data_IF_262982441534
#
_entry.id   IF_262982441534
#
_cell.length_a   1.000
_cell.length_b   1.000
_cell.length_c   1.000
_cell.angle_alpha   90.00
_cell.angle_beta   90.00
_cell.angle_gamma   90.00
#
_symmetry.space_group_name_H-M   'P 1'
#
loop_
_entity.id
_entity.type
_entity.pdbx_description
1 polymer ?
#
# COMPACT_ATOMS: atom_id res chain seq x y z
N UNK A 1 -4.13 -81.33 -47.32
CA UNK A 1 -5.26 -80.68 -46.84
C UNK A 1 -5.16 -80.81 -45.30
N UNK A 2 -5.18 -79.88 -44.35
CA UNK A 2 -5.32 -79.26 -43.03
C UNK A 2 -5.49 -77.91 -43.08
N UNK A 3 -6.60 -77.64 -41.52
CA UNK A 3 -6.93 -76.10 -41.84
C UNK A 3 -6.65 -75.54 -40.59
N UNK A 4 -7.16 -74.30 -40.46
CA UNK A 4 -7.11 -73.44 -39.51
C UNK A 4 -6.02 -72.68 -38.55
N UNK A 5 -6.08 -71.97 -37.75
CA UNK A 5 -6.27 -70.37 -38.05
C UNK A 5 -5.49 -69.39 -37.20
N UNK A 6 -5.21 -67.92 -37.90
CA UNK A 6 -5.08 -66.70 -36.68
C UNK A 6 -4.68 -66.82 -35.39
N UNK A 7 -3.98 -66.20 -35.24
CA UNK A 7 -3.49 -65.24 -33.82
C UNK A 7 -2.09 -64.49 -33.93
N UNK A 8 -2.25 -63.22 -34.28
CA UNK A 8 -1.22 -62.51 -34.03
C UNK A 8 -1.83 -61.11 -34.45
N UNK A 9 -2.89 -60.79 -34.15
CA UNK A 9 -3.03 -58.81 -33.94
C UNK A 9 -3.58 -58.84 -32.44
N UNK A 10 -2.80 -58.53 -31.54
CA UNK A 10 -3.67 -58.18 -30.29
C UNK A 10 -2.05 -57.92 -29.21
N UNK A 11 -1.45 -57.41 -29.79
CA UNK A 11 -0.18 -56.99 -28.71
C UNK A 11 0.08 -55.41 -29.38
N UNK A 12 -0.49 -54.44 -29.84
CA UNK A 12 0.15 -53.16 -29.45
C UNK A 12 -0.85 -52.09 -29.65
N UNK A 13 -2.34 -52.61 -28.80
CA UNK A 13 -3.87 -51.82 -28.64
C UNK A 13 -3.39 -51.36 -27.10
N UNK A 14 -2.80 -52.56 -26.37
CA UNK A 14 -2.50 -52.09 -24.52
C UNK A 14 -2.05 -51.32 -24.06
N UNK A 15 -0.77 -50.94 -24.52
CA UNK A 15 0.48 -50.02 -24.17
C UNK A 15 -0.27 -48.37 -24.50
N UNK A 16 -0.60 -48.01 -25.41
CA UNK A 16 -1.11 -46.84 -25.90
C UNK A 16 -2.41 -46.24 -25.09
N UNK A 17 -2.86 -46.78 -24.55
CA UNK A 17 -4.20 -47.08 -23.67
C UNK A 17 -3.65 -46.34 -21.94
N UNK A 18 -2.64 -47.42 -21.48
CA UNK A 18 -2.02 -47.75 -20.83
C UNK A 18 -1.20 -45.99 -20.48
N UNK A 19 -0.33 -45.53 -21.58
CA UNK A 19 0.08 -44.22 -21.65
C UNK A 19 -0.61 -43.07 -21.49
N UNK A 20 -1.81 -43.05 -21.95
CA UNK A 20 -2.84 -42.33 -22.55
C UNK A 20 -3.49 -41.89 -21.28
N UNK A 21 -3.85 -42.99 -20.83
CA UNK A 21 -4.44 -42.44 -19.28
C UNK A 21 -3.45 -41.85 -18.13
N UNK A 22 -2.60 -42.89 -18.22
CA UNK A 22 -1.04 -42.24 -17.28
C UNK A 22 -0.90 -40.87 -17.70
N UNK A 23 -0.63 -40.34 -18.68
CA UNK A 23 -0.88 -39.20 -19.23
C UNK A 23 -2.05 -37.70 -18.92
N UNK A 24 -2.94 -39.00 -18.95
CA UNK A 24 -4.33 -38.22 -18.89
C UNK A 24 -4.50 -37.16 -17.12
N UNK A 25 -4.21 -38.73 -16.69
CA UNK A 25 -4.00 -38.53 -15.03
C UNK A 25 -3.25 -37.96 -14.38
N UNK A 26 -2.10 -37.87 -15.19
CA UNK A 26 -0.90 -36.44 -14.50
C UNK A 26 -1.21 -35.38 -14.90
N UNK A 27 -1.63 -35.18 -16.15
CA UNK A 27 -2.54 -33.99 -16.65
C UNK A 27 -3.70 -33.48 -15.71
N UNK A 28 -4.29 -34.45 -15.43
CA UNK A 28 -5.46 -33.99 -14.34
C UNK A 28 -5.17 -33.23 -13.09
N UNK A 29 -4.05 -34.24 -12.32
CA UNK A 29 -3.24 -33.80 -11.36
C UNK A 29 -2.29 -32.90 -11.31
N UNK A 30 -1.78 -32.30 -12.71
CA UNK A 30 -1.28 -31.24 -12.71
C UNK A 30 -2.30 -29.95 -13.09
N UNK A 31 -3.16 -29.67 -13.78
CA UNK A 31 -4.14 -29.08 -14.01
C UNK A 31 -4.89 -28.87 -12.64
N UNK A 32 -4.93 -29.59 -10.89
CA UNK A 32 -5.51 -29.38 -10.09
C UNK A 32 -4.55 -29.06 -9.40
N UNK A 33 -3.09 -29.39 -9.50
CA UNK A 33 -1.81 -28.57 -8.24
C UNK A 33 -2.12 -27.10 -9.34
N UNK A 34 -2.29 -26.97 -10.07
CA UNK A 34 -2.24 -25.61 -10.90
C UNK A 34 -2.87 -24.96 -10.26
N UNK A 35 -4.26 -25.64 -10.35
CA UNK A 35 -5.36 -24.39 -9.68
C UNK A 35 -5.59 -24.36 -7.94
N UNK A 36 -4.66 -25.11 -7.86
CA UNK A 36 -4.21 -24.74 -6.27
C UNK A 36 -3.34 -23.75 -5.59
N UNK A 37 -2.25 -23.77 -6.69
CA UNK A 37 -1.48 -22.20 -6.74
C UNK A 37 -2.45 -21.32 -7.09
N UNK A 38 -3.30 -20.70 -6.49
CA UNK A 38 -4.04 -19.37 -6.61
C UNK A 38 -2.74 -18.45 -7.09
N UNK A 39 -1.98 -18.45 -7.65
CA UNK A 39 -1.19 -16.91 -7.47
C UNK A 39 -1.59 -16.15 -7.94
N UNK A 40 -2.44 -15.59 -6.87
CA UNK A 40 -2.55 -13.90 -6.80
C UNK A 40 -1.10 -13.79 -6.28
N UNK A 41 -0.46 -12.96 -7.27
CA UNK A 41 0.62 -12.12 -6.31
C UNK A 41 -0.20 -11.28 -5.34
N UNK A 42 0.35 -11.15 -4.48
CA UNK A 42 0.34 -10.88 -3.23
C UNK A 42 0.37 -9.56 -3.18
N UNK A 43 -0.06 -8.76 -3.56
CA UNK A 43 -0.29 -7.37 -3.82
C UNK A 43 -0.17 -6.66 -2.37
N UNK A 44 0.99 -6.25 -1.97
CA UNK A 44 0.94 -5.47 -0.57
C UNK A 44 0.12 -4.28 -0.56
N UNK A 45 -0.34 -4.00 -0.48
CA UNK A 45 -1.79 -2.92 0.30
C UNK A 45 -1.67 -2.13 0.66
N UNK A 46 -1.46 -0.50 0.19
CA UNK A 46 -1.12 0.55 1.38
C UNK A 46 -2.93 1.35 1.16
N UNK A 47 -2.94 1.17 2.10
CA UNK A 47 -4.76 1.91 2.40
C UNK A 47 -4.39 3.55 3.14
N UNK A 48 -5.39 3.89 2.91
CA UNK A 48 -5.45 5.40 3.27
C UNK A 48 -7.01 5.86 3.89
N UNK A 49 -7.47 5.39 5.35
CA UNK A 49 -8.36 5.65 5.86
C UNK A 49 -8.39 7.47 5.87
N UNK A 50 -9.72 7.90 5.48
CA UNK A 50 -9.42 9.31 4.81
C UNK A 50 -10.22 9.66 6.37
N UNK A 51 -10.16 10.88 7.06
CA UNK A 51 -10.29 10.99 8.55
C UNK A 51 -10.90 12.49 8.69
N UNK A 52 -10.64 13.09 7.54
CA UNK A 52 -11.30 14.58 7.28
C UNK A 52 -12.80 14.42 6.87
N UNK A 53 -13.31 16.00 7.00
CA UNK A 53 -14.76 16.01 6.40
C UNK A 53 -15.20 16.17 5.15
N UNK A 54 -13.63 16.06 4.34
CA UNK A 54 -13.92 16.25 3.15
C UNK A 54 -12.75 16.19 2.28
N UNK A 55 -11.97 16.09 0.99
CA UNK A 55 -10.93 15.54 0.79
C UNK A 55 -10.36 17.18 0.45
N UNK A 56 -9.83 17.64 1.04
CA UNK A 56 -9.15 19.29 1.10
C UNK A 56 -8.19 19.14 -0.12
N UNK A 57 -7.49 20.15 -0.36
CA UNK A 57 -6.76 20.48 -1.47
C UNK A 57 -5.19 19.94 -1.37
N UNK A 58 -4.65 19.98 0.27
CA UNK A 58 -3.62 19.67 0.45
C UNK A 58 -3.49 18.48 0.52
N UNK A 59 -4.67 17.71 1.21
CA UNK A 59 -4.80 16.07 0.96
C UNK A 59 -5.11 15.73 -0.08
N UNK A 60 -5.37 16.00 -1.85
CA UNK A 60 -5.50 15.59 -3.11
C UNK A 60 -4.23 15.70 -3.53
N UNK A 61 -3.38 16.84 -3.19
CA UNK A 61 -1.64 16.81 -3.47
C UNK A 61 -0.82 15.17 -3.11
N UNK A 62 -0.99 15.49 -1.94
CA UNK A 62 -0.59 13.87 -1.28
C UNK A 62 -1.12 12.81 -1.40
N UNK A 63 -2.28 12.56 -1.84
CA UNK A 63 -2.94 11.21 -2.30
C UNK A 63 -2.12 11.25 -3.89
N UNK A 64 -2.15 11.95 -4.51
CA UNK A 64 -1.88 11.86 -6.16
C UNK A 64 -0.43 11.73 -6.27
N UNK A 65 0.25 12.27 -4.96
CA UNK A 65 1.62 11.64 -4.84
C UNK A 65 2.03 10.40 -4.10
N UNK A 66 0.95 9.64 -3.09
CA UNK A 66 1.27 8.95 -2.81
C UNK A 66 0.77 7.32 -3.89
N UNK A 67 -0.38 7.69 -5.06
CA UNK A 67 -0.54 6.95 -5.87
C UNK A 67 0.78 6.44 -6.92
N UNK A 68 1.36 8.07 -6.98
CA UNK A 68 2.66 7.76 -8.12
C UNK A 68 3.31 7.09 -7.44
N UNK A 69 4.02 6.80 -5.54
CA UNK A 69 5.31 6.41 -5.05
C UNK A 69 4.55 4.77 -4.70
N UNK A 70 3.46 4.29 -4.49
CA UNK A 70 3.42 2.88 -4.41
C UNK A 70 2.27 2.44 -5.75
N UNK A 71 1.85 3.01 -6.69
CA UNK A 71 1.24 2.77 -7.89
C UNK A 71 -0.21 2.64 -7.64
N UNK A 72 -0.71 3.45 -8.65
CA UNK A 72 -2.60 3.49 -8.37
C UNK A 72 -2.95 1.57 -8.07
N UNK A 73 -2.32 0.94 -8.48
CA UNK A 73 -2.93 -0.68 -8.13
C UNK A 73 -2.80 -1.15 -6.86
N UNK A 74 -1.91 -0.85 -5.90
CA UNK A 74 -1.56 -0.90 -4.43
C UNK A 74 -1.73 -0.34 -3.90
N UNK A 75 -2.56 0.74 -4.31
CA UNK A 75 -3.29 2.04 -3.38
C UNK A 75 -4.85 1.81 -3.01
N UNK A 76 -5.23 2.49 -2.40
CA UNK A 76 -7.16 2.17 -1.56
C UNK A 76 -7.45 3.25 -0.62
N UNK A 77 -7.65 4.18 -1.14
CA UNK A 77 -8.77 5.05 -0.13
C UNK A 77 -9.91 4.90 0.39
N UNK A 78 -9.69 4.58 1.48
CA UNK A 78 -10.94 4.16 1.91
C UNK A 78 -12.07 5.44 2.97
N UNK A 79 -13.61 5.08 3.10
CA UNK A 79 -13.79 6.42 3.78
C UNK A 79 -14.27 7.77 3.09
N UNK A 80 -14.04 7.89 1.81
CA UNK A 80 -13.67 8.92 0.71
C UNK A 80 -15.69 9.44 -0.15
N UNK A 81 -15.55 9.98 0.85
CA UNK A 81 -17.44 10.86 0.70
C UNK A 81 -17.49 11.79 -0.60
N UNK A 82 -16.17 12.31 -0.55
CA UNK A 82 -16.64 13.21 -1.78
C UNK A 82 -14.97 13.61 -2.27
N UNK A 83 -14.82 14.20 -3.43
CA UNK A 83 -13.87 14.57 -3.99
C UNK A 83 -12.83 13.44 -4.83
N UNK A 84 -13.72 12.22 -5.10
CA UNK A 84 -12.81 10.84 -5.95
C UNK A 84 -12.67 11.12 -6.99
N UNK A 85 -13.59 11.21 -7.55
CA UNK A 85 -12.84 12.28 -9.07
C UNK A 85 -11.11 12.68 -9.41
N UNK A 86 -10.56 13.44 -8.02
CA UNK A 86 -10.04 14.14 -7.70
C UNK A 86 -8.04 12.84 -7.53
N UNK A 87 -8.77 11.68 -7.30
CA UNK A 87 -7.77 10.60 -7.02
C UNK A 87 -7.46 9.65 -7.82
N UNK A 88 -6.49 9.10 -8.06
CA UNK A 88 -6.26 7.89 -9.00
C UNK A 88 -5.96 6.76 -7.68
N UNK A 89 -6.58 5.71 -8.72
CA UNK A 89 -6.47 4.45 -7.39
C UNK A 89 -7.83 3.22 -7.12
N UNK A 90 -8.01 2.33 -6.38
CA UNK A 90 -9.07 2.22 -5.61
C UNK A 90 -9.12 3.09 -4.90
N UNK A 91 -10.84 3.50 -4.48
CA UNK A 91 -11.43 4.61 -4.46
C UNK A 91 -12.82 3.85 -3.41
N UNK A 92 -12.90 3.93 -2.11
CA UNK A 92 -13.76 3.01 -1.66
C UNK A 92 -14.55 4.28 -0.59
N UNK A 93 -15.87 4.53 -0.63
CA UNK A 93 -16.80 5.33 0.19
C UNK A 93 -16.60 5.26 1.89
N UNK A 94 -17.19 3.73 1.83
CA UNK A 94 -16.87 2.85 3.16
C UNK A 94 -15.51 2.80 3.97
N UNK A 95 -15.65 2.92 5.17
CA UNK A 95 -14.62 2.83 5.85
C UNK A 95 -13.74 1.45 6.05
N UNK A 96 -12.43 1.36 6.11
CA UNK A 96 -11.82 0.05 6.46
C UNK A 96 -12.29 -0.86 7.32
N UNK A 97 -13.04 0.02 8.23
CA UNK A 97 -13.72 -0.97 8.90
C UNK A 97 -14.39 -2.28 8.74
N UNK A 98 -15.46 -1.36 7.90
CA UNK A 98 -16.43 -2.12 7.20
C UNK A 98 -15.78 -2.93 5.94
N UNK A 99 -14.87 -2.53 5.36
CA UNK A 99 -14.20 -3.44 4.53
C UNK A 99 -12.62 -4.36 4.75
N UNK A 100 -12.75 -4.24 6.28
CA UNK A 100 -11.88 -5.37 6.69
C UNK A 100 -11.68 -6.39 6.20
N UNK A 101 -12.88 -7.34 5.75
CA UNK A 101 -12.29 -8.48 4.88
C UNK A 101 -11.35 -8.76 3.84
N UNK A 102 -11.54 -7.34 3.17
CA UNK A 102 -11.01 -7.66 1.43
C UNK A 102 -9.63 -7.50 2.11
N UNK A 103 -9.11 -7.01 3.23
CA UNK A 103 -7.72 -6.90 3.11
C UNK A 103 -6.94 -7.28 3.98
N UNK A 104 -6.97 -8.36 4.04
CA UNK A 104 -6.46 -9.66 4.64
C UNK A 104 -6.08 -9.24 6.04
N UNK A 105 -4.67 -9.85 6.21
CA UNK A 105 -3.81 -9.70 7.63
C UNK A 105 -3.10 -8.02 7.88
N UNK A 106 -3.68 -6.68 8.57
CA UNK A 106 -3.48 -5.60 8.68
C UNK A 106 -2.33 -4.89 9.50
N UNK A 107 -1.60 -4.31 9.13
CA UNK A 107 -0.76 -3.50 9.81
C UNK A 107 -0.79 -2.50 10.15
N UNK A 108 -1.49 -1.48 11.54
CA UNK A 108 -1.81 0.03 11.17
C UNK A 108 -0.47 1.13 11.32
N UNK A 109 -0.24 1.87 10.29
CA UNK A 109 0.61 3.02 11.24
C UNK A 109 0.53 4.06 12.03
N UNK A 110 0.84 3.76 13.09
CA UNK A 110 0.96 4.65 14.15
C UNK A 110 1.60 5.47 14.96
N UNK A 111 2.08 6.77 15.00
CA UNK A 111 3.09 7.30 15.83
C UNK A 111 3.29 6.88 17.01
N UNK A 112 2.09 6.32 18.17
CA UNK A 112 2.15 5.73 19.48
C UNK A 112 2.31 4.61 19.50
N UNK A 113 2.83 3.32 18.63
CA UNK A 113 3.17 2.22 18.55
C UNK A 113 4.83 2.26 18.92
N UNK A 114 4.55 1.16 19.91
CA UNK A 114 6.22 1.09 20.38
C UNK A 114 7.10 0.06 19.52
N UNK A 115 6.82 -0.45 18.66
CA UNK A 115 7.47 -1.39 17.69
C UNK A 115 7.68 -0.40 16.17
N UNK A 116 8.51 -0.01 16.04
CA UNK A 116 9.56 0.48 14.81
C UNK A 116 8.89 -0.68 13.48
N UNK A 117 8.46 0.17 12.32
CA UNK A 117 7.92 -0.43 11.37
C UNK A 117 9.50 -1.09 10.56
N UNK A 118 9.76 -2.53 10.15
CA UNK A 118 10.71 -3.44 9.81
C UNK A 118 10.31 -3.70 8.52
N UNK A 119 11.81 -3.98 7.89
CA UNK A 119 11.50 -4.95 6.24
C UNK A 119 11.27 -6.28 6.46
N UNK A 120 10.81 -7.01 7.80
CA UNK A 120 10.78 -8.11 8.00
C UNK A 120 8.44 -8.15 8.28
N UNK A 121 8.18 -6.96 8.62
CA UNK A 121 7.03 -6.75 8.82
C UNK A 121 6.58 -6.97 7.38
N UNK A 122 7.14 -6.80 6.13
CA UNK A 122 6.20 -7.00 4.87
C UNK A 122 5.80 -8.45 4.41
N UNK A 123 6.12 -9.77 5.05
CA UNK A 123 6.00 -11.36 5.11
C UNK A 123 5.15 -11.19 6.31
N UNK A 124 4.65 -10.47 6.99
CA UNK A 124 3.31 -10.54 8.47
C UNK A 124 2.53 -10.22 8.55
N UNK A 125 2.38 -8.99 6.86
CA UNK A 125 1.18 -8.20 6.68
C UNK A 125 0.82 -8.43 4.95
N UNK A 126 -0.54 -8.08 4.83
CA UNK A 126 -0.94 -8.03 3.46
C UNK A 126 -1.30 -6.48 3.22
N UNK A 127 -1.63 -6.15 3.92
CA UNK A 127 -1.81 -4.50 4.08
C UNK A 127 -1.32 -3.58 5.27
N UNK A 128 -1.02 -2.38 4.37
CA UNK A 128 -0.46 -1.27 5.50
C UNK A 128 -1.37 0.27 5.60
N UNK A 129 -1.98 0.16 6.61
CA UNK A 129 -2.90 1.23 7.00
C UNK A 129 -2.64 2.21 7.64
N UNK A 130 -2.67 3.73 7.10
CA UNK A 130 -2.82 4.64 7.22
C UNK A 130 -3.87 5.65 7.98
N UNK A 131 -3.67 6.66 8.82
CA UNK A 131 -5.16 7.84 8.84
C UNK A 131 -4.84 8.93 7.67
N UNK A 132 -5.53 9.05 6.70
CA UNK A 132 -4.95 9.96 5.74
C UNK A 132 -6.13 11.62 6.77
N UNK A 133 -4.73 12.26 6.97
CA UNK A 133 -5.54 13.24 8.06
C UNK A 133 -4.45 14.50 7.75
N UNK A 134 -5.13 15.69 8.19
CA UNK A 134 -4.08 16.75 7.98
C UNK A 134 -3.30 16.77 9.38
N UNK A 135 -2.33 17.03 9.55
CA UNK A 135 -1.54 17.10 10.41
C UNK A 135 -1.69 18.48 11.43
N UNK A 136 -2.42 18.19 12.47
CA UNK A 136 -1.92 19.65 13.73
C UNK A 136 -0.12 19.17 13.95
N UNK A 137 0.22 20.45 14.44
CA UNK A 137 1.57 20.78 15.16
C UNK A 137 1.16 21.25 16.07
N UNK A 138 1.71 20.72 17.50
CA UNK A 138 1.95 19.42 17.71
C UNK A 138 0.94 18.23 17.32
N UNK A 139 1.56 16.78 17.28
CA UNK A 139 0.65 15.64 17.18
C UNK A 139 -0.29 15.34 18.42
N UNK A 140 -1.71 16.13 18.07
CA UNK A 140 -2.83 15.51 19.30
C UNK A 140 -3.36 14.05 19.27
N UNK A 141 -3.00 13.16 18.37
CA UNK A 141 -3.09 11.65 18.58
C UNK A 141 -4.51 11.57 17.80
N UNK A 142 -4.94 12.05 17.02
CA UNK A 142 -6.08 11.78 16.21
C UNK A 142 -5.84 10.31 15.25
N UNK A 143 -4.98 10.00 14.86
CA UNK A 143 -4.81 8.57 14.43
C UNK A 143 -5.11 7.46 15.51
N UNK A 144 -4.55 7.73 16.35
CA UNK A 144 -4.98 6.42 17.44
C UNK A 144 -6.43 6.32 18.70
N UNK A 145 -7.09 7.45 18.09
CA UNK A 145 -8.22 7.95 18.74
C UNK A 145 -9.53 7.72 17.51
N UNK A 146 -9.21 7.97 16.45
CA UNK A 146 -9.71 7.72 15.24
C UNK A 146 -10.14 6.46 14.58
N UNK A 147 -8.48 5.71 14.65
CA UNK A 147 -8.37 4.36 13.36
C UNK A 147 -7.83 3.59 14.47
N UNK A 148 -6.71 3.53 15.01
CA UNK A 148 -6.27 2.04 15.89
C UNK A 148 -6.78 1.90 17.31
N UNK A 149 -7.32 2.49 17.96
CA UNK A 149 -8.08 2.60 19.06
C UNK A 149 -9.61 1.39 18.73
N UNK A 150 -10.05 1.74 17.62
CA UNK A 150 -10.95 1.07 16.65
C UNK A 150 -10.72 -0.15 15.87
N UNK A 151 -9.60 -0.57 16.02
CA UNK A 151 -9.38 -1.73 15.54
C UNK A 151 -8.14 -2.37 16.10
N UNK A 152 -8.73 -2.73 17.41
CA UNK A 152 -7.41 -3.08 18.76
C UNK A 152 -6.84 -4.51 18.16
N UNK A 153 -7.71 -5.49 17.15
CA UNK A 153 -7.28 -6.85 16.54
C UNK A 153 -6.31 -6.64 15.71
N UNK A 154 -5.83 -5.56 15.47
CA UNK A 154 -4.90 -5.19 14.05
C UNK A 154 -3.52 -4.85 14.83
N UNK A 155 -2.61 -5.32 14.34
CA UNK A 155 -0.94 -4.70 15.15
C UNK A 155 -0.94 -3.15 14.35
N UNK A 156 -0.22 -2.93 15.30
CA UNK A 156 0.25 -1.37 14.64
C UNK A 156 2.14 -1.35 14.82
N UNK A 157 2.12 -0.44 14.07
CA UNK A 157 3.65 -0.37 14.00
C UNK A 157 4.19 1.56 13.97
N UNK A 158 4.69 1.69 14.43
CA UNK A 158 5.26 3.57 14.07
C UNK A 158 6.51 3.75 13.06
N UNK A 159 6.47 4.58 12.72
CA UNK A 159 7.73 5.17 11.33
C UNK A 159 8.66 6.25 12.05
N UNK A 160 9.31 5.95 13.64
CA UNK A 160 9.83 6.96 14.63
C UNK A 160 8.89 7.73 15.51
N UNK A 161 9.31 8.99 15.89
CA UNK A 161 8.80 10.00 17.08
C UNK A 161 8.78 10.80 16.49
N UNK A 162 9.00 11.54 15.24
CA UNK A 162 8.56 12.45 14.68
C UNK A 162 7.68 12.40 13.69
N UNK A 163 6.33 13.35 13.49
CA UNK A 163 5.73 13.38 12.58
C UNK A 163 5.94 13.34 10.93
N UNK A 164 5.18 12.72 10.65
CA UNK A 164 5.36 12.77 8.88
C UNK A 164 3.79 13.10 8.61
N UNK A 165 3.81 13.97 7.43
CA UNK A 165 2.61 14.19 6.35
C UNK A 165 2.08 12.37 6.00
N UNK A 166 1.32 12.40 5.60
CA UNK A 166 0.41 10.91 4.96
C UNK A 166 1.30 10.01 3.96
N UNK A 167 1.29 11.24 3.15
CA UNK A 167 2.27 10.93 1.99
C UNK A 167 3.66 10.73 2.17
N UNK A 168 4.71 10.93 3.29
CA UNK A 168 5.70 10.69 3.41
C UNK A 168 5.96 9.77 4.43
N UNK A 169 4.71 9.48 5.19
CA UNK A 169 4.55 8.16 6.19
C UNK A 169 4.41 6.94 5.13
N UNK A 170 3.91 7.11 4.00
CA UNK A 170 3.75 6.13 2.72
C UNK A 170 4.89 6.04 2.05
N UNK A 171 5.52 6.80 1.83
CA UNK A 171 6.98 6.69 0.91
C UNK A 171 7.59 6.09 2.08
N UNK A 172 8.06 6.33 3.10
CA UNK A 172 8.90 5.47 4.03
C UNK A 172 8.47 4.22 4.45
N UNK A 173 7.49 4.01 4.37
CA UNK A 173 7.11 2.48 4.46
C UNK A 173 6.98 1.66 3.25
N UNK A 174 6.91 2.30 2.19
CA UNK A 174 7.25 1.78 0.77
C UNK A 174 8.71 1.40 0.84
N UNK A 175 9.64 2.66 1.37
CA UNK A 175 11.46 2.09 1.20
C UNK A 175 11.49 1.03 2.44
N UNK A 176 10.59 1.01 3.34
CA UNK A 176 11.13 -0.24 4.73
C UNK A 176 10.55 -1.34 3.50
N UNK A 177 9.67 -1.54 3.40
CA UNK A 177 8.24 -2.94 2.88
C UNK A 177 8.75 -3.65 1.89
N UNK A 178 8.83 -2.20 1.21
CA UNK A 178 9.13 -3.09 -1.08
C UNK A 178 10.79 -2.67 -0.91
N UNK A 179 11.10 -1.76 -0.73
CA UNK A 179 12.61 -1.93 -0.87
C UNK A 179 13.59 -2.18 -0.29
N UNK A 180 13.39 -2.88 1.31
CA UNK A 180 13.97 -3.64 2.34
C UNK A 180 15.08 -3.02 2.64
N UNK A 181 14.89 -1.36 3.01
CA UNK A 181 15.72 -0.49 3.20
C UNK A 181 15.25 -0.36 4.96
N UNK A 182 16.32 -0.79 6.19
CA UNK A 182 15.62 -0.61 7.48
C UNK A 182 15.34 1.16 8.03
N UNK A 183 14.59 1.39 8.78
CA UNK A 183 14.21 2.67 9.00
C UNK A 183 15.76 3.55 8.92
N UNK A 184 16.51 2.81 10.47
CA UNK A 184 17.90 3.63 10.67
C UNK A 184 18.83 4.02 9.42
N UNK A 185 18.55 3.62 8.48
CA UNK A 185 19.37 3.53 7.05
C UNK A 185 18.75 5.06 5.97
N UNK A 186 17.16 5.45 6.27
CA UNK A 186 17.34 6.63 5.65
C UNK A 186 17.58 7.88 6.49
N UNK A 187 17.42 8.44 5.37
CA UNK A 187 18.34 9.60 5.43
C UNK A 187 16.59 10.86 5.69
N UNK A 188 16.67 11.70 6.57
CA UNK A 188 15.83 12.46 7.10
C UNK A 188 16.02 13.84 7.26
N UNK A 189 15.15 14.74 6.80
CA UNK A 189 15.71 16.57 7.39
C UNK A 189 14.15 16.63 7.98
N UNK A 190 14.15 17.02 10.03
CA UNK A 190 13.07 17.60 10.18
C UNK A 190 13.04 18.91 10.23
N UNK A 191 11.88 19.32 9.89
CA UNK A 191 11.62 20.94 9.83
C UNK A 191 12.33 21.45 8.92
N UNK A 192 11.73 21.93 7.80
CA UNK A 192 11.92 22.19 6.31
C UNK A 192 11.31 23.53 6.16
N UNK A 193 12.37 24.80 5.56
CA UNK A 193 12.37 25.58 5.28
C UNK A 193 11.82 25.44 3.67
N UNK A 194 10.77 26.55 3.32
CA UNK A 194 9.85 26.48 1.73
C UNK A 194 10.68 28.00 1.62
N UNK A 195 11.21 28.53 0.45
CA UNK A 195 11.24 29.80 0.25
C UNK A 195 10.17 29.77 -0.73
N UNK A 196 9.23 30.95 -0.32
CA UNK A 196 7.90 31.46 -1.23
C UNK A 196 8.13 32.30 -2.39
N UNK A 197 8.32 33.58 -1.72
CA UNK A 197 8.72 35.20 -2.96
C UNK A 197 9.56 35.63 -2.13
N UNK A 198 10.22 36.43 -2.79
CA UNK A 198 10.91 37.84 -2.10
C UNK A 198 11.08 37.88 -0.23
N UNK A 199 11.49 37.00 -0.14
CA UNK A 199 12.61 37.00 1.32
C UNK A 199 11.29 36.56 2.44
N UNK A 200 10.27 35.91 2.01
CA UNK A 200 9.32 34.74 2.46
C UNK A 200 9.04 33.48 2.35
N UNK A 201 9.66 33.20 4.01
CA UNK A 201 9.46 31.46 3.97
C UNK A 201 8.66 30.60 4.52
N UNK A 202 8.29 29.45 4.09
CA UNK A 202 7.10 28.68 5.10
C UNK A 202 7.87 28.03 5.87
N UNK A 203 7.75 27.42 6.99
CA UNK A 203 8.65 26.87 8.10
C UNK A 203 7.33 25.24 8.06
N UNK A 204 7.62 24.14 7.84
CA UNK A 204 7.07 22.59 7.48
C UNK A 204 7.56 22.03 8.81
N UNK A 205 6.93 22.10 9.39
CA UNK A 205 7.13 21.53 11.23
C UNK A 205 7.08 20.04 10.98
N UNK A 206 7.70 19.30 10.17
CA UNK A 206 7.33 17.85 9.56
C UNK A 206 8.25 16.86 9.51
N UNK A 207 8.74 15.99 9.84
CA UNK A 207 9.89 14.57 8.97
C UNK A 207 9.37 14.67 7.25
N UNK A 208 10.31 14.46 6.96
CA UNK A 208 10.43 14.63 5.51
C UNK A 208 11.64 13.71 5.23
N UNK A 209 11.69 12.84 3.98
CA UNK A 209 12.32 12.16 3.66
C UNK A 209 13.41 12.60 2.65
N UNK A 210 14.48 12.48 2.79
CA UNK A 210 15.49 12.99 1.53
C UNK A 210 15.93 12.03 0.61
N UNK A 211 15.71 12.42 -0.85
CA UNK A 211 17.00 11.36 -1.68
C UNK A 211 17.44 12.66 -2.58
N UNK A 212 18.15 12.22 -2.95
CA UNK A 212 19.10 13.09 -4.35
C UNK A 212 19.64 14.17 -3.21
N UNK A 213 19.65 14.38 -1.99
CA UNK A 213 20.19 15.39 -1.72
C UNK A 213 19.06 16.37 -1.08
N UNK A 214 17.80 16.05 -1.38
CA UNK A 214 16.25 17.06 -1.41
C UNK A 214 15.58 16.27 -0.67
N UNK A 215 14.39 17.49 -0.63
CA UNK A 215 13.11 16.85 0.35
C UNK A 215 11.93 16.24 -0.75
N UNK A 216 11.81 15.15 -0.19
CA UNK A 216 10.60 14.42 -1.27
C UNK A 216 9.28 15.14 -0.84
N UNK A 217 8.37 16.00 -1.92
CA UNK A 217 7.48 16.75 -1.76
C UNK A 217 6.29 16.07 -2.57
N UNK A 218 5.26 15.97 -2.21
CA UNK A 218 4.26 16.06 -3.34
C UNK A 218 4.58 16.90 -4.05
N UNK A 219 4.23 16.95 -6.07
CA UNK A 219 4.13 17.95 -6.90
C UNK A 219 3.35 18.62 -6.78
N UNK A 220 3.33 20.30 -7.02
CA UNK A 220 2.45 20.71 -6.73
C UNK A 220 2.37 21.43 -5.25
N UNK A 221 3.40 21.04 -3.90
CA UNK A 221 2.67 21.32 -3.16
C UNK A 221 3.60 22.99 -2.68
N UNK A 222 4.39 23.52 -3.26
CA UNK A 222 5.36 24.74 -3.11
C UNK A 222 3.94 25.76 -3.69
N UNK A 223 3.53 25.41 -5.57
CA UNK A 223 2.65 26.14 -6.02
C UNK A 223 1.46 26.16 -5.25
N UNK A 224 1.37 25.72 -4.14
CA UNK A 224 -0.25 25.70 -3.56
C UNK A 224 0.30 26.45 -1.93
N UNK A 225 1.56 26.04 -1.17
CA UNK A 225 1.88 27.43 -0.48
C UNK A 225 1.89 28.83 -0.96
N UNK A 226 2.83 28.85 -2.08
CA UNK A 226 2.87 30.22 -2.34
C UNK A 226 1.59 31.29 -2.59
N UNK A 227 0.41 30.12 -3.32
CA UNK A 227 -1.07 30.80 -3.31
C UNK A 227 -1.86 30.87 -2.22
N UNK A 228 -1.81 30.10 -1.55
CA UNK A 228 -2.37 30.37 0.02
C UNK A 228 -2.11 31.30 0.57
N UNK A 229 -0.87 31.85 1.08
CA UNK A 229 -0.58 33.13 1.91
C UNK A 229 -1.26 34.10 0.75
N UNK A 230 -1.34 34.19 -0.32
CA UNK A 230 -1.78 35.40 -0.98
C UNK A 230 -3.40 35.44 -0.48
N UNK A 231 -3.83 34.54 -0.42
CA UNK A 231 -5.70 34.57 0.05
C UNK A 231 -5.45 34.41 1.58
N UNK A 232 -4.45 34.61 2.63
CA UNK A 232 -5.02 34.61 3.70
C UNK A 232 -4.08 36.40 4.10
N UNK A 233 -3.80 37.31 2.97
CA UNK A 233 -3.50 38.48 3.25
C UNK A 233 -4.38 39.50 2.59
N UNK A 234 -6.02 38.75 1.97
CA UNK A 234 -6.95 39.75 1.55
C UNK A 234 -8.28 39.58 2.85
#
# INVERSE_FOLDING_TARGET
MHWFPCECVMLCHYNIIAAGVFWMFLSLLAAKYLNAINFYPCFMRFIIEHLDPEVFRWCELEYKHISLVVSEENVVFTNVRSGADKLSGRIEEKSVKELKPDFGKICILDPKAKKTLSPDDASLFDSFLFGGVLGNHPMDGRTEKELSAQMPDCEIRNLGDVQMSTDTAVLVAKRILVDKIPFDKLEFKDEIEIELDDGFSNILPYRYLIEDGKPVLPYGLIDYLMHEDETNQM
#
